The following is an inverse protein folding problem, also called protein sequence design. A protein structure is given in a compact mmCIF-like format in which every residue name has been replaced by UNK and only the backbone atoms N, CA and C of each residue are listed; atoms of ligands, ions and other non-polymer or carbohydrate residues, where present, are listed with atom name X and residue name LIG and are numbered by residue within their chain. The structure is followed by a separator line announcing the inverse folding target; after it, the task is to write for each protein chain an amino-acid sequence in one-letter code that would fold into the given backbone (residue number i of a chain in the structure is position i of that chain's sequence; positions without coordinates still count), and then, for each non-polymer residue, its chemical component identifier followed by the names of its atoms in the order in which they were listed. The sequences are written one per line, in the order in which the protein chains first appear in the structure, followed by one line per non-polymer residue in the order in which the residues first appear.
data_IF_761777377109
#
_entry.id   IF_761777377109
#
_cell.length_a   1.000
_cell.length_b   1.000
_cell.length_c   1.000
_cell.angle_alpha   90.00
_cell.angle_beta   90.00
_cell.angle_gamma   90.00
#
_symmetry.space_group_name_H-M   'P 1'
#
loop_
_entity.id
_entity.type
_entity.pdbx_description
1 polymer ?
#
# COMPACT_ATOMS: atom_id res chain seq x y z
N UNK A 1 -7.90 3.36 18.99
CA UNK A 1 -7.37 2.19 18.33
C UNK A 1 -7.11 2.84 16.61
N UNK A 2 -5.95 2.37 15.97
CA UNK A 2 -6.20 2.69 14.29
C UNK A 2 -5.52 1.31 13.89
N UNK A 3 -5.87 0.35 13.08
CA UNK A 3 -6.00 -0.51 12.43
C UNK A 3 -4.73 -0.32 11.22
N UNK A 4 -3.74 -1.10 10.83
CA UNK A 4 -2.78 -1.46 10.03
C UNK A 4 -3.89 -2.36 8.83
N UNK A 5 -4.22 -1.87 7.91
CA UNK A 5 -5.07 -2.50 6.83
C UNK A 5 -4.48 -2.03 5.17
N UNK A 6 -4.76 -3.05 4.26
CA UNK A 6 -4.39 -3.14 3.10
C UNK A 6 -5.41 -3.66 2.12
N UNK A 7 -6.00 -4.62 2.23
CA UNK A 7 -7.18 -5.00 1.36
C UNK A 7 -8.49 -4.98 2.44
N UNK A 8 -9.48 -4.81 0.61
CA UNK A 8 -10.94 -4.55 1.26
C UNK A 8 -11.20 -4.91 2.16
N UNK A 9 -11.37 -6.57 2.62
CA UNK A 9 -12.06 -6.91 3.93
C UNK A 9 -11.13 -6.65 5.24
N UNK A 10 -9.16 -6.27 5.01
CA UNK A 10 -9.31 -5.71 6.91
C UNK A 10 -9.08 -4.19 6.36
N UNK A 11 -9.57 -3.44 5.87
CA UNK A 11 -10.17 -2.34 5.32
C UNK A 11 -11.73 -2.11 5.78
N UNK A 12 -12.83 -2.89 5.56
CA UNK A 12 -13.96 -2.90 6.34
C UNK A 12 -14.10 -3.38 7.95
N UNK A 13 -13.29 -4.38 7.90
CA UNK A 13 -12.86 -4.97 9.57
C UNK A 13 -12.60 -3.50 9.89
N UNK A 14 -11.23 -2.85 10.17
CA UNK A 14 -10.92 -1.48 10.42
C UNK A 14 -12.17 -0.39 10.79
N UNK A 15 -13.00 -0.06 9.50
CA UNK A 15 -13.97 0.31 9.87
C UNK A 15 -15.20 0.42 10.63
N UNK A 16 -15.01 -0.96 11.51
CA UNK A 16 -16.09 -2.20 11.93
C UNK A 16 -15.79 -1.51 13.29
N UNK A 17 -14.23 -1.61 13.80
CA UNK A 17 -13.91 -1.95 14.87
C UNK A 17 -12.84 -1.30 15.42
N UNK A 18 -12.34 -0.05 15.06
CA UNK A 18 -11.49 1.19 14.98
C UNK A 18 -12.11 2.58 14.68
N UNK A 19 -11.05 3.38 15.77
CA UNK A 19 -11.30 4.72 15.15
C UNK A 19 -10.26 5.32 14.35
N UNK A 20 -9.65 4.09 13.48
CA UNK A 20 -9.18 4.73 11.87
C UNK A 20 -8.61 3.46 11.22
N UNK A 21 -8.37 3.38 10.17
CA UNK A 21 -7.16 3.17 9.37
C UNK A 21 -6.17 3.61 8.71
N UNK A 22 -4.67 2.82 8.59
CA UNK A 22 -3.58 3.23 8.26
C UNK A 22 -2.82 2.09 7.28
N UNK A 23 -3.12 2.88 6.39
CA UNK A 23 -2.16 2.23 4.93
C UNK A 23 -0.89 2.15 5.15
N UNK A 24 -0.04 0.96 4.57
CA UNK A 24 1.25 0.94 3.98
C UNK A 24 1.41 0.66 3.10
N UNK A 25 1.87 1.88 2.40
CA UNK A 25 2.32 1.92 0.68
C UNK A 25 0.91 1.67 0.11
N UNK A 26 -0.02 2.33 0.19
CA UNK A 26 -0.86 2.38 -0.60
C UNK A 26 -1.04 3.18 -1.65
N UNK A 27 -1.35 2.62 -2.98
CA UNK A 27 -1.35 3.45 -4.11
C UNK A 27 -2.34 4.57 -3.83
N UNK A 28 -2.24 6.25 -4.91
CA UNK A 28 -3.06 7.02 -4.63
C UNK A 28 -4.02 6.33 -6.11
N UNK A 29 -3.73 5.54 -7.21
CA UNK A 29 -4.79 5.69 -7.99
C UNK A 29 -5.89 4.45 -7.47
N UNK A 30 -5.23 3.57 -6.39
CA UNK A 30 -6.03 2.56 -6.07
C UNK A 30 -7.27 2.84 -4.29
N UNK A 31 -6.73 4.22 -3.82
CA UNK A 31 -7.47 4.64 -2.91
C UNK A 31 -8.53 4.58 -2.86
N UNK A 32 -9.30 4.95 -3.90
CA UNK A 32 -10.97 5.34 -3.72
C UNK A 32 -11.86 4.01 -3.99
N UNK A 33 -10.77 3.32 -4.41
CA UNK A 33 -11.11 1.18 -4.87
C UNK A 33 -11.03 0.94 -3.42
N UNK A 34 -10.16 1.35 -2.53
CA UNK A 34 -9.49 0.94 -0.87
C UNK A 34 -11.23 1.54 0.03
N UNK A 35 -10.99 2.71 0.05
CA UNK A 35 -11.65 3.05 0.78
C UNK A 35 -13.32 3.13 0.79
N UNK A 36 -13.57 2.75 -0.57
CA UNK A 36 -15.06 2.10 -0.85
C UNK A 36 -15.42 1.20 -0.22
N UNK A 37 -14.83 0.20 0.54
CA UNK A 37 -15.05 -0.65 1.52
C UNK A 37 -15.13 0.14 3.36
N UNK A 38 -15.01 1.28 3.35
CA UNK A 38 -15.53 2.01 4.44
C UNK A 38 -16.83 2.71 3.91
N UNK A 39 -17.83 2.72 4.87
CA UNK A 39 -18.95 3.43 4.86
C UNK A 39 -18.94 5.08 4.98
N UNK A 40 -20.29 4.96 3.82
CA UNK A 40 -19.35 6.20 3.74
C UNK A 40 -19.78 7.53 4.88
N UNK A 41 -20.87 7.09 5.94
CA UNK A 41 -20.75 7.49 7.57
C UNK A 41 -19.65 7.36 8.28
N UNK A 42 -18.91 6.34 8.15
CA UNK A 42 -17.85 6.39 8.64
C UNK A 42 -16.66 7.37 8.29
N UNK A 43 -16.50 7.13 7.03
CA UNK A 43 -15.73 7.88 5.88
C UNK A 43 -15.75 9.58 6.15
N UNK A 44 -17.15 9.89 6.41
CA UNK A 44 -17.41 11.11 6.49
C UNK A 44 -17.25 11.60 7.90
N UNK A 45 -16.86 10.93 9.09
CA UNK A 45 -16.43 11.28 10.73
C UNK A 45 -15.53 11.75 10.39
N UNK A 46 -15.26 13.04 11.34
CA UNK A 46 -14.03 13.61 11.31
C UNK A 46 -12.90 12.86 12.39
N UNK A 47 -13.84 12.24 13.41
CA UNK A 47 -12.79 11.46 14.37
C UNK A 47 -12.68 10.12 13.75
N UNK A 48 -12.49 9.92 12.23
CA UNK A 48 -12.10 8.60 12.25
C UNK A 48 -10.92 8.78 11.11
N UNK A 49 -10.11 8.47 11.50
CA UNK A 49 -8.49 8.67 10.76
C UNK A 49 -8.13 7.87 9.68
N UNK A 50 -8.08 8.31 9.03
CA UNK A 50 -7.56 7.70 7.46
C UNK A 50 -6.18 8.11 6.87
N UNK A 51 -5.18 7.25 7.43
CA UNK A 51 -4.02 7.37 6.67
C UNK A 51 -3.13 6.59 5.97
N UNK A 52 -2.07 6.71 5.26
CA UNK A 52 -0.83 6.27 4.60
C UNK A 52 -0.12 6.24 5.27
N UNK A 53 1.20 5.59 5.40
CA UNK A 53 1.72 5.41 5.75
C UNK A 53 3.31 4.98 4.35
N UNK A 54 4.14 6.47 4.30
CA UNK A 54 4.84 5.62 2.91
C UNK A 54 5.96 6.34 3.52
N UNK A 55 7.51 5.97 2.53
CA UNK A 55 8.48 6.05 2.75
C UNK A 55 8.41 7.89 2.30
N UNK A 56 9.15 8.91 2.89
CA UNK A 56 9.30 9.92 2.09
C UNK A 56 10.69 10.34 2.11
N UNK A 57 11.24 11.33 1.05
CA UNK A 57 12.10 11.90 1.04
C UNK A 57 12.18 13.03 0.76
N UNK A 58 13.06 14.20 1.64
CA UNK A 58 12.89 15.37 0.86
C UNK A 58 14.48 15.58 0.73
N UNK A 59 14.59 15.98 -0.59
CA UNK A 59 15.42 16.36 -1.40
C UNK A 59 15.70 17.05 -2.60
N UNK A 60 16.63 17.86 -3.04
CA UNK A 60 17.12 18.48 -4.27
C UNK A 60 17.74 17.03 -5.46
N UNK A 61 17.97 16.33 -5.30
CA UNK A 61 18.41 14.89 -5.99
C UNK A 61 17.53 13.98 -5.73
N UNK A 62 17.02 14.30 -7.22
CA UNK A 62 15.83 13.27 -7.45
C UNK A 62 15.83 11.94 -7.45
N UNK A 63 17.49 12.10 -7.77
CA UNK A 63 18.29 10.28 -7.98
C UNK A 63 18.13 9.47 -6.91
N UNK A 64 18.58 10.13 -5.54
CA UNK A 64 18.91 10.20 -4.09
C UNK A 64 17.33 9.26 -3.41
N UNK A 65 16.37 10.48 -4.30
CA UNK A 65 14.96 9.82 -3.34
C UNK A 65 14.60 8.83 -4.08
N UNK A 66 14.62 8.59 -5.58
CA UNK A 66 13.90 6.98 -6.25
C UNK A 66 15.34 5.89 -5.62
N UNK A 67 16.47 5.85 -5.59
CA UNK A 67 17.28 5.15 -4.73
C UNK A 67 16.41 4.91 -3.51
N UNK A 68 16.24 5.66 -2.45
CA UNK A 68 15.38 5.38 -1.39
C UNK A 68 14.32 5.13 -1.56
N UNK A 69 13.04 5.26 -2.36
CA UNK A 69 12.36 4.66 -2.25
C UNK A 69 11.98 3.04 -2.83
N UNK A 70 13.37 3.04 -4.11
CA UNK A 70 13.43 1.58 -4.12
C UNK A 70 13.62 0.74 -3.24
N UNK A 71 14.62 0.83 -2.49
CA UNK A 71 15.01 0.05 -0.87
C UNK A 71 13.79 0.13 -0.38
N UNK A 72 13.50 1.18 0.00
CA UNK A 72 12.32 1.15 1.25
C UNK A 72 11.17 0.04 0.69
N UNK A 73 10.67 -0.08 -0.80
CA UNK A 73 9.72 -0.54 -0.99
C UNK A 73 10.23 -2.25 -1.72
N UNK A 74 11.42 -2.45 -1.78
CA UNK A 74 11.83 -3.88 -1.61
C UNK A 74 11.39 -5.22 -1.35
N UNK A 75 11.16 -4.48 0.32
CA UNK A 75 10.18 -5.10 1.29
C UNK A 75 8.89 -5.92 0.98
N UNK A 76 8.41 -5.08 0.29
CA UNK A 76 6.72 -5.03 0.38
C UNK A 76 6.62 -5.55 -1.25
N UNK A 77 7.27 -5.57 -1.70
CA UNK A 77 7.20 -6.13 -3.06
C UNK A 77 7.61 -7.80 -3.18
N UNK A 78 8.37 -8.43 -2.10
CA UNK A 78 8.51 -9.69 -2.16
C UNK A 78 7.09 -10.37 -1.05
N UNK A 79 6.46 -9.44 -0.94
CA UNK A 79 4.65 -10.07 0.40
C UNK A 79 4.20 -10.21 -0.98
N UNK A 80 3.34 -11.21 -0.63
CA UNK A 80 2.30 -12.10 -1.75
C UNK A 80 0.69 -11.12 -1.73
N UNK A 81 0.90 -10.97 -0.49
CA UNK A 81 -0.37 -9.47 -0.12
C UNK A 81 -0.14 -8.13 -0.66
N UNK A 82 1.32 -7.52 -0.84
CA UNK A 82 1.32 -6.33 -1.37
C UNK A 82 1.33 -6.42 -3.19
N UNK A 83 2.54 -7.37 -3.52
CA UNK A 83 2.03 -7.86 -4.67
C UNK A 83 0.66 -8.18 -5.56
N UNK A 84 -0.22 -8.71 -4.44
CA UNK A 84 -2.03 -8.95 -5.12
C UNK A 84 -2.70 -7.82 -4.82
N UNK A 85 -1.97 -7.07 -3.86
CA UNK A 85 -2.94 -5.27 -3.89
C UNK A 85 -2.25 -4.07 -4.94
N UNK A 86 -1.02 -4.60 -5.16
CA UNK A 86 -0.81 -3.08 -6.57
C UNK A 86 -1.13 -3.77 -8.09
N UNK A 87 -1.37 -5.31 -8.08
CA UNK A 87 -2.27 -6.16 -9.12
C UNK A 87 -3.06 -5.57 -9.57
N UNK A 88 -4.50 -5.16 -8.59
CA UNK A 88 -5.64 -4.80 -8.32
C UNK A 88 -5.17 -3.46 -8.24
N UNK A 89 -3.91 -3.04 -7.88
CA UNK A 89 -4.07 -0.75 -8.41
C UNK A 89 -4.05 -0.81 -9.79
N UNK A 90 -3.39 -2.30 -10.62
CA UNK A 90 -2.85 -1.73 -11.73
C UNK A 90 -1.11 -1.98 -12.76
N UNK A 91 -0.66 -2.45 -11.29
CA UNK A 91 0.52 -2.52 -11.60
C UNK A 91 0.81 -4.15 -12.20
N UNK A 92 -0.07 -4.97 -12.53
CA UNK A 92 -0.02 -6.34 -12.84
C UNK A 92 0.72 -6.90 -13.92
N UNK A 93 1.87 -6.29 -14.57
CA UNK A 93 2.82 -6.57 -15.11
C UNK A 93 4.51 -6.44 -14.81
N UNK A 94 4.42 -5.33 -13.52
CA UNK A 94 5.57 -5.14 -13.06
C UNK A 94 5.21 -6.25 -11.58
N UNK A 95 3.99 -6.65 -11.09
CA UNK A 95 4.28 -7.76 -10.16
C UNK A 95 4.37 -8.82 -10.23
N UNK A 96 4.18 -9.12 -12.14
CA UNK A 96 4.23 -10.34 -12.50
C UNK A 96 5.60 -10.41 -12.94
N UNK A 97 6.24 -9.52 -13.30
CA UNK A 97 8.10 -9.83 -13.40
C UNK A 97 8.85 -10.12 -12.40
N UNK A 98 8.28 -9.49 -10.90
CA UNK A 98 8.82 -9.71 -9.77
C UNK A 98 8.21 -10.91 -9.22
N UNK A 99 7.48 -11.46 -9.59
CA UNK A 99 7.16 -13.34 -9.22
C UNK A 99 8.21 -13.73 -10.24
N UNK A 100 8.61 -13.53 -11.27
CA UNK A 100 9.29 -14.30 -12.11
C UNK A 100 10.29 -14.28 -11.90
N UNK A 101 11.18 -13.39 -11.45
CA UNK A 101 12.33 -12.92 -10.22
C UNK A 101 12.94 -13.83 -9.10
N UNK A 102 11.09 -13.32 -8.50
CA UNK A 102 11.36 -14.69 -7.28
C UNK A 102 11.77 -16.23 -7.67
N UNK A 103 10.94 -16.54 -8.74
CA UNK A 103 10.76 -18.10 -8.88
C UNK A 103 11.99 -18.24 -9.16
N UNK A 104 13.50 -17.74 -9.91
CA UNK A 104 13.84 -17.76 -10.70
C UNK A 104 15.30 -17.50 -9.70
N UNK A 105 14.99 -17.27 -7.94
CA UNK A 105 16.11 -16.83 -7.24
C UNK A 105 16.91 -15.71 -7.50
N UNK A 106 16.56 -14.84 -8.42
CA UNK A 106 16.99 -13.40 -8.73
C UNK A 106 16.53 -12.32 -7.57
N UNK A 107 17.68 -12.34 -6.74
CA UNK A 107 17.67 -11.05 -5.60
C UNK A 107 18.14 -9.86 -6.02
N UNK A 108 19.25 -9.39 -6.69
CA UNK A 108 20.07 -8.97 -6.76
C UNK A 108 20.17 -7.75 -7.82
N UNK A 109 19.50 -8.32 -9.05
CA UNK A 109 19.64 -7.37 -10.47
C UNK A 109 18.19 -7.15 -10.83
#
# INVERSE_FOLDING_TARGET
IVLAALRKRMVALAAEIAEGVLFANASLSHLTASLAAVPATKRADPNFLIGNMLPVCITEDESAALALHRRQLERYVLLPNYRNYWKEAGYGEEMTAIERALAENRRDN
#
